data_IF_421643787010
#
_entry.id   IF_421643787010
#
_cell.length_a   1.000
_cell.length_b   1.000
_cell.length_c   1.000
_cell.angle_alpha   90.00
_cell.angle_beta   90.00
_cell.angle_gamma   90.00
#
_symmetry.space_group_name_H-M   'P 1'
#
loop_
_entity.id
_entity.type
_entity.pdbx_description
1 polymer ?
#
# COMPACT_ATOMS: atom_id res chain seq x y z
N UNK A 1 -52.68 115.65 19.96
CA UNK A 1 -51.89 114.95 21.38
C UNK A 1 -52.64 114.10 22.21
N UNK A 2 -53.81 114.01 22.51
CA UNK A 2 -54.06 113.16 24.10
C UNK A 2 -54.24 112.03 22.94
N UNK A 3 -54.70 111.62 22.28
CA UNK A 3 -54.56 110.47 21.37
C UNK A 3 -53.40 109.49 21.16
N UNK A 4 -52.48 110.75 20.30
CA UNK A 4 -51.08 110.08 19.89
C UNK A 4 -50.62 109.59 21.06
N UNK A 5 -50.89 110.04 22.16
CA UNK A 5 -50.10 109.79 23.44
C UNK A 5 -50.50 108.42 24.12
N UNK A 6 -52.13 108.22 23.79
CA UNK A 6 -52.44 106.85 24.01
C UNK A 6 -51.89 105.82 23.02
N UNK A 7 -52.00 106.29 21.85
CA UNK A 7 -51.35 105.24 20.71
C UNK A 7 -50.07 104.67 20.82
N UNK A 8 -49.43 105.80 21.67
CA UNK A 8 -47.78 105.70 21.67
C UNK A 8 -47.35 104.38 22.92
N UNK A 9 -48.33 104.81 23.94
CA UNK A 9 -48.44 103.87 25.03
C UNK A 9 -48.75 102.24 24.65
N UNK A 10 -49.60 102.26 23.83
CA UNK A 10 -50.41 100.59 24.07
C UNK A 10 -48.82 100.40 22.75
N UNK A 11 -48.49 101.31 21.60
CA UNK A 11 -47.46 100.37 21.22
C UNK A 11 -46.21 99.90 21.95
N UNK A 12 -46.04 100.73 22.64
CA UNK A 12 -44.85 100.81 23.88
C UNK A 12 -45.06 99.36 25.00
N UNK A 13 -46.12 99.27 24.94
CA UNK A 13 -47.01 98.52 25.82
C UNK A 13 -46.59 96.50 25.52
N UNK A 14 -46.95 96.70 23.88
CA UNK A 14 -46.68 95.57 23.14
C UNK A 14 -45.79 95.02 23.01
N UNK A 15 -44.41 96.14 22.63
CA UNK A 15 -43.62 96.52 22.16
C UNK A 15 -42.67 95.59 23.77
N UNK A 16 -42.76 95.77 24.69
CA UNK A 16 -42.12 95.34 26.31
C UNK A 16 -42.59 94.24 25.86
N UNK A 17 -44.08 93.36 25.78
CA UNK A 17 -44.09 92.00 26.00
C UNK A 17 -43.66 91.27 24.81
N UNK A 18 -43.08 92.00 23.76
CA UNK A 18 -43.03 90.88 22.91
C UNK A 18 -41.52 90.80 23.23
N UNK A 19 -40.92 92.04 23.94
CA UNK A 19 -39.02 91.96 24.18
C UNK A 19 -38.86 90.98 25.39
N UNK A 20 -39.69 90.93 26.20
CA UNK A 20 -39.85 90.23 27.30
C UNK A 20 -40.21 88.41 27.13
N UNK A 21 -40.49 88.10 25.52
CA UNK A 21 -40.59 87.01 25.67
C UNK A 21 -39.98 86.63 24.23
N UNK A 22 -38.75 87.02 23.57
CA UNK A 22 -37.91 86.80 23.07
C UNK A 22 -36.63 85.84 24.08
N UNK A 23 -36.42 85.89 24.98
CA UNK A 23 -35.49 85.20 26.02
C UNK A 23 -36.16 83.70 25.79
N UNK A 24 -37.50 83.72 26.56
CA UNK A 24 -37.85 82.30 26.14
C UNK A 24 -37.83 81.58 24.81
N UNK A 25 -38.30 82.36 23.57
CA UNK A 25 -38.36 81.80 22.64
C UNK A 25 -36.92 81.51 22.19
N UNK A 26 -35.66 82.36 22.35
CA UNK A 26 -34.35 81.95 22.01
C UNK A 26 -34.17 80.50 22.78
N UNK A 27 -34.56 80.25 24.31
CA UNK A 27 -33.81 79.33 25.13
C UNK A 27 -34.74 77.48 24.21
N UNK A 28 -36.22 77.97 23.91
CA UNK A 28 -36.57 76.73 23.26
C UNK A 28 -36.05 76.68 21.53
N UNK A 29 -35.76 77.88 20.89
CA UNK A 29 -34.34 77.21 19.63
C UNK A 29 -33.30 76.85 19.68
N UNK A 30 -32.76 77.44 21.11
CA UNK A 30 -31.77 76.87 21.43
C UNK A 30 -31.67 74.82 21.85
N UNK A 31 -32.60 74.95 22.68
CA UNK A 31 -32.99 73.45 23.30
C UNK A 31 -32.99 72.65 21.31
N UNK A 32 -34.16 73.07 20.67
CA UNK A 32 -34.52 72.48 19.72
C UNK A 32 -32.95 71.76 18.64
N UNK A 33 -32.43 72.84 18.36
CA UNK A 33 -31.00 72.82 17.79
C UNK A 33 -30.32 71.72 18.34
N UNK A 34 -29.93 71.81 19.34
CA UNK A 34 -28.96 70.70 20.06
C UNK A 34 -29.32 69.43 20.30
N UNK A 35 -30.97 69.01 20.52
CA UNK A 35 -31.87 68.04 20.37
C UNK A 35 -31.51 67.46 19.00
N UNK A 36 -31.81 68.21 17.72
CA UNK A 36 -31.36 67.98 16.27
C UNK A 36 -29.99 67.95 16.26
N UNK A 37 -28.93 68.46 16.63
CA UNK A 37 -27.69 68.20 16.86
C UNK A 37 -27.19 66.56 17.41
N UNK A 38 -27.94 66.12 18.37
CA UNK A 38 -27.89 64.73 19.64
C UNK A 38 -28.30 63.63 18.13
N UNK A 39 -29.90 63.60 17.97
CA UNK A 39 -30.18 62.98 17.17
C UNK A 39 -29.53 62.57 15.79
N UNK A 40 -29.15 63.55 14.91
CA UNK A 40 -28.10 63.60 13.87
C UNK A 40 -27.30 62.95 13.80
N UNK A 41 -26.51 62.94 14.85
CA UNK A 41 -24.97 62.48 15.54
C UNK A 41 -25.56 61.10 15.95
N UNK A 42 -26.86 60.66 16.45
CA UNK A 42 -26.82 59.20 16.68
C UNK A 42 -26.92 58.55 15.70
N UNK A 43 -27.98 59.63 14.77
CA UNK A 43 -28.49 58.47 13.00
C UNK A 43 -26.83 58.00 12.64
N UNK A 44 -26.28 59.30 12.15
CA UNK A 44 -24.89 59.19 11.71
C UNK A 44 -23.90 57.77 11.68
N UNK A 45 -24.05 58.33 13.41
CA UNK A 45 -23.39 56.75 14.01
C UNK A 45 -24.01 55.06 14.31
N UNK A 46 -25.26 55.32 14.04
CA UNK A 46 -25.47 53.56 13.76
C UNK A 46 -25.63 53.15 12.61
N UNK A 47 -26.10 54.56 11.33
CA UNK A 47 -25.80 54.04 10.53
C UNK A 47 -24.52 53.56 9.92
N UNK A 48 -23.54 54.35 10.12
CA UNK A 48 -22.23 53.95 9.63
C UNK A 48 -21.79 52.40 10.78
N UNK A 49 -22.03 52.18 11.54
CA UNK A 49 -21.61 51.15 12.21
C UNK A 49 -22.59 49.86 11.91
N UNK A 50 -23.66 50.11 11.08
CA UNK A 50 -24.60 49.11 10.65
C UNK A 50 -23.80 48.54 9.46
N UNK A 51 -23.43 49.51 8.56
CA UNK A 51 -22.75 49.12 7.28
C UNK A 51 -21.42 48.57 7.21
N UNK A 52 -21.01 48.93 8.42
CA UNK A 52 -19.79 48.12 8.47
C UNK A 52 -19.77 46.54 8.87
N UNK A 53 -20.65 46.84 9.84
CA UNK A 53 -21.42 45.49 10.38
C UNK A 53 -21.38 44.42 9.02
N UNK A 54 -22.28 44.76 8.64
CA UNK A 54 -22.66 44.45 7.04
C UNK A 54 -21.90 43.96 6.29
N UNK A 55 -20.52 44.78 6.04
CA UNK A 55 -19.93 44.37 5.48
C UNK A 55 -18.55 43.33 5.50
N UNK A 56 -18.83 43.44 7.03
CA UNK A 56 -18.05 42.40 7.96
C UNK A 56 -19.23 40.72 7.89
N UNK A 57 -20.07 40.58 7.95
CA UNK A 57 -20.82 39.80 7.87
C UNK A 57 -20.93 39.05 6.68
N UNK A 58 -21.11 39.91 5.44
CA UNK A 58 -20.34 39.44 4.05
C UNK A 58 -19.44 38.44 4.24
N UNK A 59 -17.66 39.31 4.38
CA UNK A 59 -17.27 38.96 4.39
C UNK A 59 -16.78 37.23 4.97
N UNK A 60 -17.09 37.34 6.70
CA UNK A 60 -17.43 36.51 7.05
C UNK A 60 -18.36 35.32 6.65
N UNK A 61 -19.42 35.40 5.95
CA UNK A 61 -20.36 34.39 4.91
C UNK A 61 -19.79 33.60 4.03
N UNK A 62 -18.44 34.44 3.55
CA UNK A 62 -17.61 34.12 2.48
C UNK A 62 -16.79 33.12 2.72
N UNK A 63 -16.04 33.78 4.25
CA UNK A 63 -15.06 32.89 4.40
C UNK A 63 -15.48 30.89 5.38
N UNK A 64 -16.77 31.65 5.79
CA UNK A 64 -17.02 30.18 6.31
C UNK A 64 -17.30 29.31 5.17
N UNK A 65 -18.17 30.09 3.84
CA UNK A 65 -18.74 29.23 2.17
C UNK A 65 -16.84 28.31 1.78
N UNK A 66 -15.93 28.83 2.29
CA UNK A 66 -14.28 28.30 1.96
C UNK A 66 -14.00 27.30 2.68
N UNK A 67 -14.23 27.38 3.88
CA UNK A 67 -14.11 26.63 5.01
C UNK A 67 -14.58 25.22 4.92
N UNK A 68 -16.06 25.56 4.57
CA UNK A 68 -17.35 24.26 4.25
C UNK A 68 -16.48 23.33 3.06
N UNK A 69 -16.04 24.42 1.71
CA UNK A 69 -15.38 23.65 0.84
C UNK A 69 -14.07 22.56 1.10
N UNK A 70 -13.28 23.18 1.74
CA UNK A 70 -11.85 22.67 2.55
C UNK A 70 -12.04 21.45 3.13
N UNK A 71 -13.11 21.29 4.07
CA UNK A 71 -13.79 20.52 4.97
C UNK A 71 -14.26 19.37 4.16
N UNK A 72 -14.92 19.77 2.95
CA UNK A 72 -15.68 18.63 2.09
C UNK A 72 -14.49 17.75 0.99
N UNK A 73 -13.03 18.60 0.94
CA UNK A 73 -12.07 18.09 0.41
C UNK A 73 -11.17 17.65 0.91
N UNK A 74 -11.16 17.69 2.82
CA UNK A 74 -10.40 16.47 3.81
C UNK A 74 -11.21 15.54 3.81
N UNK A 75 -12.46 15.64 3.87
CA UNK A 75 -13.29 14.67 3.90
C UNK A 75 -13.18 13.11 2.98
N UNK A 76 -13.21 13.74 1.80
CA UNK A 76 -12.25 12.97 0.77
C UNK A 76 -11.23 12.23 0.65
N UNK A 77 -10.14 13.11 0.91
CA UNK A 77 -8.66 12.45 1.08
C UNK A 77 -8.74 11.36 2.37
N UNK A 78 -9.74 11.53 3.36
CA UNK A 78 -9.53 10.95 4.30
C UNK A 78 -10.32 9.40 4.27
N UNK A 79 -11.57 9.83 3.64
CA UNK A 79 -12.04 8.35 3.33
C UNK A 79 -10.61 7.87 2.17
N UNK A 80 -9.88 8.39 0.97
CA UNK A 80 -9.39 7.60 0.46
C UNK A 80 -8.17 7.39 1.32
N UNK A 81 -7.22 7.84 2.17
CA UNK A 81 -6.51 7.18 3.25
C UNK A 81 -7.38 6.06 3.73
N UNK A 82 -8.34 6.13 4.14
CA UNK A 82 -8.92 4.53 4.66
C UNK A 82 -9.34 3.57 3.74
N UNK A 83 -9.25 3.92 2.58
CA UNK A 83 -8.82 2.54 1.70
C UNK A 83 -8.00 2.03 1.34
N UNK A 84 -7.20 3.03 1.27
CA UNK A 84 -5.62 2.30 1.16
C UNK A 84 -5.08 1.57 2.43
N UNK A 85 -5.35 2.19 3.72
CA UNK A 85 -5.15 1.12 4.82
C UNK A 85 -5.86 -0.22 4.72
N UNK A 86 -7.04 -0.39 4.11
CA UNK A 86 -7.81 -1.36 3.95
C UNK A 86 -6.98 -2.43 2.58
N UNK A 87 -6.27 -1.49 1.96
CA UNK A 87 -5.52 -2.22 0.68
C UNK A 87 -4.27 -2.75 1.51
N UNK A 88 -3.74 -2.37 2.63
CA UNK A 88 -2.56 -2.94 3.14
C UNK A 88 -2.75 -4.54 3.79
N UNK A 89 -4.28 -4.53 4.62
CA UNK A 89 -4.58 -5.40 5.30
C UNK A 89 -4.33 -6.62 4.02
N UNK A 90 -4.99 -6.31 3.51
CA UNK A 90 -4.84 -7.50 2.05
C UNK A 90 -3.27 -7.90 1.68
N UNK A 91 -2.34 -6.86 1.55
CA UNK A 91 -0.82 -7.08 1.11
C UNK A 91 -0.40 -7.97 2.70
N UNK A 92 -0.72 -7.73 3.62
CA UNK A 92 -0.31 -8.43 5.16
C UNK A 92 -0.59 -9.86 4.73
N UNK A 93 -1.83 -10.12 4.71
CA UNK A 93 -2.69 -11.62 4.15
C UNK A 93 -1.44 -12.04 3.41
N UNK A 94 -1.31 -11.43 2.47
CA UNK A 94 -0.87 -11.90 0.89
C UNK A 94 0.42 -13.01 1.71
N UNK A 95 1.11 -11.49 2.12
CA UNK A 95 2.87 -12.18 3.04
C UNK A 95 2.29 -13.20 3.94
N UNK A 96 1.36 -12.89 4.57
CA UNK A 96 1.54 -14.85 5.42
C UNK A 96 1.30 -16.03 4.63
N UNK A 97 0.15 -15.55 3.21
CA UNK A 97 0.55 -17.09 1.84
C UNK A 97 1.56 -17.26 1.77
N UNK A 98 2.18 -16.42 1.42
CA UNK A 98 3.74 -16.22 0.87
C UNK A 98 4.76 -17.02 1.63
N UNK A 99 4.81 -16.57 3.19
CA UNK A 99 5.49 -17.03 3.98
C UNK A 99 5.19 -18.88 4.51
N UNK A 100 4.10 -19.39 4.34
CA UNK A 100 3.56 -20.67 4.00
C UNK A 100 3.49 -21.30 3.08
N UNK A 101 3.79 -20.28 1.90
CA UNK A 101 3.97 -21.24 0.65
C UNK A 101 6.12 -21.38 1.02
N UNK A 102 6.84 -20.97 1.33
CA UNK A 102 8.57 -20.43 1.46
C UNK A 102 8.48 -22.09 2.92
N UNK A 103 8.00 -21.84 3.80
CA UNK A 103 8.26 -22.98 5.04
C UNK A 103 7.60 -24.27 4.24
N UNK A 104 6.53 -24.45 2.86
CA UNK A 104 6.89 -25.51 2.73
C UNK A 104 7.91 -25.77 1.91
N UNK A 105 8.22 -25.19 0.69
CA UNK A 105 9.14 -25.17 0.00
C UNK A 105 11.08 -25.79 0.61
N UNK A 106 10.93 -24.94 2.12
CA UNK A 106 12.02 -25.36 2.55
C UNK A 106 11.96 -27.21 3.34
N UNK A 107 10.72 -27.15 3.48
CA UNK A 107 10.41 -28.44 3.71
C UNK A 107 10.40 -29.71 3.04
N UNK A 108 10.40 -29.28 1.66
CA UNK A 108 10.39 -30.23 0.43
C UNK A 108 12.13 -30.05 0.25
N UNK A 109 12.84 -29.03 0.19
CA UNK A 109 14.51 -28.82 0.20
C UNK A 109 14.78 -29.58 1.30
N UNK A 110 14.69 -29.71 2.29
CA UNK A 110 15.21 -30.47 3.21
C UNK A 110 14.91 -32.09 3.25
N UNK A 111 14.27 -32.58 2.66
CA UNK A 111 13.75 -33.83 1.83
C UNK A 111 14.56 -34.65 1.44
N UNK A 112 15.04 -33.24 0.15
CA UNK A 112 16.25 -34.29 -1.09
C UNK A 112 16.77 -34.99 -0.85
N UNK A 113 17.76 -34.67 0.53
CA UNK A 113 18.87 -35.69 0.86
C UNK A 113 18.09 -36.85 1.29
N UNK A 114 16.76 -36.59 1.74
CA UNK A 114 16.41 -38.53 2.24
C UNK A 114 15.74 -39.31 0.90
N UNK A 115 15.69 -38.38 -0.09
CA UNK A 115 15.01 -38.78 -1.41
C UNK A 115 15.94 -39.59 -2.13
N UNK A 116 17.49 -39.00 -2.19
CA UNK A 116 18.60 -39.23 -3.25
C UNK A 116 19.47 -40.43 -2.33
N UNK A 117 19.18 -40.23 -1.22
CA UNK A 117 19.96 -41.57 -0.65
C UNK A 117 19.09 -43.32 -0.53
N UNK A 118 19.45 -44.09 -1.28
CA UNK A 118 18.82 -45.34 -1.48
C UNK A 118 18.75 -45.82 0.05
N UNK A 119 17.80 -45.27 0.44
CA UNK A 119 17.31 -46.74 1.93
C UNK A 119 17.55 -48.69 1.53
N UNK A 120 18.33 -48.92 1.85
CA UNK A 120 18.78 -50.51 1.97
C UNK A 120 19.89 -50.55 1.77
N UNK A 121 20.98 -50.35 1.12
CA UNK A 121 22.33 -51.21 1.46
C UNK A 121 22.60 -51.94 2.62
N UNK A 122 22.32 -52.96 3.21
CA UNK A 122 22.96 -53.60 4.27
C UNK A 122 24.53 -53.50 3.94
N UNK A 123 25.28 -52.53 4.28
CA UNK A 123 26.44 -53.04 4.28
C UNK A 123 27.36 -53.95 5.46
N UNK A 124 26.64 -54.20 6.27
CA UNK A 124 27.13 -55.27 6.88
C UNK A 124 27.19 -56.97 6.43
N UNK A 125 26.47 -57.09 5.54
CA UNK A 125 26.37 -58.57 5.15
C UNK A 125 27.19 -59.32 3.37
N UNK A 126 27.08 -57.93 3.05
CA UNK A 126 27.63 -57.56 1.44
C UNK A 126 28.78 -56.59 1.52
N UNK A 127 30.28 -57.43 1.74
CA UNK A 127 31.82 -56.93 0.96
C UNK A 127 30.94 -56.95 -0.32
N UNK A 128 30.12 -56.79 -1.12
CA UNK A 128 30.13 -56.26 -2.70
C UNK A 128 30.86 -55.18 -2.84
N UNK A 129 32.06 -55.28 -3.12
CA UNK A 129 33.11 -54.16 -3.66
C UNK A 129 32.45 -53.88 -5.03
N UNK A 130 32.16 -52.62 -5.11
CA UNK A 130 31.15 -52.36 -5.94
C UNK A 130 32.10 -51.46 -7.32
N UNK A 131 32.53 -52.68 -8.00
CA UNK A 131 33.79 -51.99 -9.04
C UNK A 131 33.09 -51.38 -9.98
N UNK A 132 33.50 -49.88 -10.86
CA UNK A 132 33.22 -49.55 -11.70
C UNK A 132 34.23 -50.25 -12.53
N UNK A 133 33.89 -50.92 -13.94
CA UNK A 133 34.06 -51.49 -14.41
C UNK A 133 34.27 -50.62 -16.41
N UNK A 134 35.27 -50.89 -16.84
CA UNK A 134 35.36 -49.88 -17.92
C UNK A 134 35.20 -51.66 -19.03
N UNK A 135 34.13 -51.56 -20.08
CA UNK A 135 33.47 -52.77 -21.11
C UNK A 135 34.90 -51.97 -21.95
N UNK A 136 35.14 -53.55 -22.92
CA UNK A 136 36.00 -53.43 -23.84
C UNK A 136 35.36 -52.77 -24.87
N UNK A 137 36.22 -52.07 -25.88
CA UNK A 137 35.50 -51.14 -26.54
C UNK A 137 34.67 -49.89 -26.22
N UNK A 138 34.66 -49.67 -25.12
CA UNK A 138 33.53 -48.45 -24.66
C UNK A 138 34.29 -47.86 -23.86
N UNK A 139 33.83 -46.07 -23.99
CA UNK A 139 34.48 -45.29 -23.14
C UNK A 139 34.13 -44.87 -21.81
N UNK A 140 32.80 -45.87 -21.58
CA UNK A 140 31.99 -45.55 -20.60
C UNK A 140 32.03 -46.43 -19.54
N UNK A 141 31.68 -46.40 -18.21
CA UNK A 141 31.90 -46.87 -17.09
C UNK A 141 30.93 -47.56 -16.86
N UNK A 142 30.78 -48.82 -16.38
CA UNK A 142 29.36 -49.16 -15.98
C UNK A 142 29.53 -49.93 -14.45
N UNK A 143 28.48 -50.03 -13.70
CA UNK A 143 28.54 -50.36 -12.29
C UNK A 143 28.41 -51.91 -12.64
N UNK A 144 29.31 -53.22 -12.14
CA UNK A 144 29.02 -54.23 -11.59
C UNK A 144 28.69 -55.47 -13.25
N UNK A 145 28.42 -54.87 -14.46
CA UNK A 145 27.82 -56.01 -15.76
C UNK A 145 28.49 -54.83 -16.84
N UNK A 146 29.28 -55.90 -17.65
CA UNK A 146 29.69 -55.24 -19.04
C UNK A 146 28.66 -56.32 -19.65
N UNK A 147 27.85 -55.86 -21.03
CA UNK A 147 27.61 -56.08 -22.31
C UNK A 147 28.63 -56.48 -23.46
N UNK A 148 28.64 -57.73 -23.84
CA UNK A 148 29.50 -58.45 -25.05
C UNK A 148 28.64 -58.42 -26.37
N UNK A 149 29.88 -58.27 -27.25
CA UNK A 149 29.10 -58.77 -28.65
C UNK A 149 30.16 -59.99 -28.85
N UNK A 150 29.31 -60.54 -30.24
CA UNK A 150 29.98 -61.30 -31.08
C UNK A 150 31.26 -61.56 -31.49
N UNK A 151 32.47 -61.90 -30.98
CA UNK A 151 33.91 -61.41 -31.85
C UNK A 151 34.73 -60.29 -30.54
N UNK A 152 33.80 -60.30 -30.10
CA UNK A 152 34.59 -59.70 -29.03
C UNK A 152 35.25 -59.76 -27.80
N UNK A 153 36.23 -59.92 -26.80
CA UNK A 153 37.16 -60.19 -25.70
C UNK A 153 36.03 -60.47 -24.29
N UNK A 154 35.76 -61.77 -24.12
CA UNK A 154 34.68 -61.97 -22.82
C UNK A 154 35.54 -61.88 -21.75
N UNK A 155 34.83 -62.28 -20.78
CA UNK A 155 35.64 -61.73 -19.29
C UNK A 155 36.37 -62.96 -18.73
N UNK A 156 36.62 -64.16 -19.69
CA UNK A 156 37.33 -65.26 -19.49
C UNK A 156 38.42 -64.82 -20.06
N UNK A 157 38.61 -64.16 -20.88
CA UNK A 157 39.79 -63.52 -21.82
C UNK A 157 39.97 -63.97 -23.09
N UNK A 158 38.96 -64.67 -23.36
CA UNK A 158 38.51 -65.37 -24.59
C UNK A 158 37.45 -64.67 -25.54
N UNK A 159 37.14 -65.55 -26.54
CA UNK A 159 36.37 -64.54 -27.82
C UNK A 159 35.49 -65.19 -27.88
N UNK A 160 34.48 -64.13 -27.52
CA UNK A 160 32.78 -64.25 -27.79
C UNK A 160 32.55 -65.01 -29.01
N UNK A 161 31.90 -66.28 -29.00
CA UNK A 161 31.06 -66.87 -30.32
C UNK A 161 29.52 -66.24 -30.26
N UNK A 162 29.24 -66.44 -29.49
CA UNK A 162 27.22 -65.72 -29.48
C UNK A 162 27.02 -64.75 -28.32
N UNK A 163 25.95 -63.84 -28.12
CA UNK A 163 25.84 -63.25 -27.40
C UNK A 163 24.35 -63.46 -27.39
N UNK A 164 23.58 -62.96 -26.01
CA UNK A 164 21.93 -63.46 -26.27
C UNK A 164 22.08 -61.59 -25.15
N UNK A 165 20.54 -61.57 -25.37
CA UNK A 165 19.94 -60.66 -24.35
C UNK A 165 21.01 -59.36 -24.22
N UNK A 166 20.54 -58.64 -25.20
CA UNK A 166 21.48 -57.65 -25.14
C UNK A 166 23.01 -57.92 -25.04
N UNK A 167 24.04 -59.19 -24.86
CA UNK A 167 25.38 -59.12 -24.12
C UNK A 167 25.03 -59.49 -23.06
N UNK A 168 24.18 -59.57 -22.20
CA UNK A 168 24.41 -60.27 -21.05
C UNK A 168 24.90 -61.33 -20.99
N UNK A 169 24.38 -62.59 -21.76
CA UNK A 169 24.67 -63.92 -22.07
C UNK A 169 25.39 -64.22 -22.95
N UNK A 170 26.15 -65.39 -23.18
CA UNK A 170 26.58 -65.78 -24.25
C UNK A 170 27.32 -67.19 -24.14
N UNK A 171 28.40 -67.73 -25.36
CA UNK A 171 29.13 -68.46 -25.09
C UNK A 171 30.43 -68.13 -25.47
N UNK A 172 31.24 -68.04 -24.60
CA UNK A 172 32.75 -67.55 -24.81
C UNK A 172 33.67 -68.69 -25.29
N UNK A 173 34.87 -69.15 -26.56
CA UNK A 173 36.08 -69.79 -26.41
C UNK A 173 37.21 -69.31 -25.63
N UNK A 174 37.25 -70.11 -24.55
CA UNK A 174 38.46 -69.40 -24.11
C UNK A 174 39.79 -70.27 -23.69
N UNK A 175 40.84 -70.59 -23.64
CA UNK A 175 41.91 -71.63 -22.85
C UNK A 175 42.39 -71.80 -21.73
N UNK A 176 41.40 -70.93 -20.92
CA UNK A 176 41.64 -70.26 -19.54
C UNK A 176 39.87 -70.73 -18.94
N UNK A 177 40.25 -71.81 -18.20
CA UNK A 177 38.40 -72.29 -17.05
C UNK A 177 38.65 -71.17 -16.37
N UNK A 178 38.03 -70.02 -16.22
CA UNK A 178 37.81 -69.40 -14.82
C UNK A 178 36.61 -69.72 -14.38
N UNK A 179 36.52 -69.63 -13.17
CA UNK A 179 35.21 -69.28 -12.32
C UNK A 179 34.20 -68.24 -12.70
N UNK A 180 34.31 -68.08 -14.28
CA UNK A 180 33.40 -66.78 -14.71
C UNK A 180 31.60 -67.04 -14.34
N UNK A 181 31.00 -66.02 -14.48
CA UNK A 181 29.55 -65.50 -14.99
C UNK A 181 29.22 -66.18 -15.99
N UNK A 182 30.30 -66.14 -16.73
CA UNK A 182 30.00 -67.28 -17.85
C UNK A 182 30.62 -68.38 -18.26
N UNK A 183 29.97 -69.10 -18.86
CA UNK A 183 30.60 -71.06 -19.28
C UNK A 183 29.03 -71.94 -18.87
N UNK A 184 29.25 -73.04 -19.50
CA UNK A 184 27.96 -73.57 -19.58
C UNK A 184 28.09 -74.22 -18.39
N UNK A 185 26.61 -74.23 -17.74
CA UNK A 185 25.73 -75.32 -16.98
C UNK A 185 25.56 -76.49 -17.23
N UNK A 186 26.41 -77.39 -17.43
CA UNK A 186 26.05 -79.22 -17.81
C UNK A 186 26.68 -79.85 -19.09
N UNK A 187 28.08 -79.38 -19.27
CA UNK A 187 28.90 -80.29 -20.01
C UNK A 187 30.24 -80.80 -18.89
N UNK A 188 29.93 -82.04 -19.07
CA UNK A 188 31.11 -82.97 -18.35
C UNK A 188 32.26 -82.90 -19.64
#
# INVERSE_FOLDING_TARGET
MKGDVDTLKNTVFNLTGTLESLPNQVGDLSRLVTSNKLAATETFTSKLVTENLKKDVVRNEKDIEKIETSITGVNTDLREVRNNLKGLDRIEAGMDSFQNSIDSMQNAINQIPEMVMPSDLDTSTSRGLITLKRCPNTLEVTWGICTYQAGDKGPAGGIVVSATEDGRHGLELSFKQSSSTFGCEGVA
#
